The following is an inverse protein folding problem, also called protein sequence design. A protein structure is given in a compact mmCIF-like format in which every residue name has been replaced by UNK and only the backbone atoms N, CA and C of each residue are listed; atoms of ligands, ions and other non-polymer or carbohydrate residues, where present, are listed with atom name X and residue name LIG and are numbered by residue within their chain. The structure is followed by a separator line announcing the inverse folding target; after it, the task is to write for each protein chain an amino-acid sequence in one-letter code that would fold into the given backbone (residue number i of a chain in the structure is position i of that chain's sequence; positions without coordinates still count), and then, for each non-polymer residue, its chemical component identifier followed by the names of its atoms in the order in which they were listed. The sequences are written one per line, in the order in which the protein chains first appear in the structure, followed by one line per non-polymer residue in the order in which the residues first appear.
data_IF_883476164547
#
_entry.id   IF_883476164547
#
_cell.length_a   1.000
_cell.length_b   1.000
_cell.length_c   1.000
_cell.angle_alpha   90.00
_cell.angle_beta   90.00
_cell.angle_gamma   90.00
#
_symmetry.space_group_name_H-M   'P 1'
#
loop_
_entity.id
_entity.type
_entity.pdbx_description
1 polymer ?
#
# COMPACT_ATOMS: atom_id res chain seq x y z
N UNK A 1 -4.72 -10.96 -8.04
CA UNK A 1 -5.41 -11.05 -7.13
C UNK A 1 -6.39 -9.90 -7.10
N UNK A 2 -7.57 -10.05 -6.62
CA UNK A 2 -9.08 -9.12 -7.16
C UNK A 2 -9.03 -8.41 -5.78
N UNK A 3 -10.04 -7.07 -5.82
CA UNK A 3 -10.37 -6.22 -4.75
C UNK A 3 -10.71 -6.81 -3.37
N UNK A 4 -11.79 -8.05 -3.43
CA UNK A 4 -12.03 -8.36 -1.88
C UNK A 4 -10.99 -9.59 -1.65
N UNK A 5 -9.98 -9.83 -2.54
CA UNK A 5 -8.83 -11.26 -1.78
C UNK A 5 -7.77 -9.56 -1.40
N UNK A 6 -7.65 -8.78 -1.81
CA UNK A 6 -6.78 -7.98 -1.67
C UNK A 6 -6.91 -7.26 -0.03
N UNK A 7 -8.46 -6.63 0.09
CA UNK A 7 -9.02 -6.03 1.07
C UNK A 7 -8.38 -7.31 2.69
N UNK A 8 -9.37 -8.34 2.00
CA UNK A 8 -9.12 -9.59 3.40
C UNK A 8 -7.49 -9.97 3.93
N UNK A 9 -6.91 -10.06 2.79
CA UNK A 9 -5.32 -10.54 2.90
C UNK A 9 -4.71 -9.35 3.83
N UNK A 10 -5.03 -8.06 3.22
CA UNK A 10 -3.74 -7.29 4.16
C UNK A 10 -4.95 -6.36 4.99
N UNK A 11 -6.21 -7.23 5.56
CA UNK A 11 -6.44 -6.52 6.41
C UNK A 11 -7.14 -5.07 6.53
N UNK A 12 -6.80 -4.33 5.31
CA UNK A 12 -6.87 -2.84 4.70
C UNK A 12 -8.57 -2.31 5.21
N UNK A 13 -8.75 -1.37 5.67
CA UNK A 13 -10.07 -0.62 5.65
C UNK A 13 -10.34 -0.07 4.29
N UNK A 14 -11.55 0.44 4.16
CA UNK A 14 -11.80 1.40 2.93
C UNK A 14 -11.37 2.42 3.04
N UNK A 15 -10.91 2.94 3.48
CA UNK A 15 -10.68 4.42 3.99
C UNK A 15 -8.60 4.15 3.15
N UNK A 16 -8.13 2.97 3.80
CA UNK A 16 -6.71 2.66 3.13
C UNK A 16 -7.05 2.48 1.84
N UNK A 17 -7.84 1.42 1.31
CA UNK A 17 -8.15 1.02 0.42
C UNK A 17 -7.97 2.19 -0.94
N UNK A 18 -8.95 3.65 0.13
CA UNK A 18 -9.18 5.10 -1.14
C UNK A 18 -7.90 5.46 -1.07
N UNK A 19 -7.08 5.65 -0.06
CA UNK A 19 -5.43 6.18 -0.23
C UNK A 19 -4.66 5.64 -1.27
N UNK A 20 -4.18 4.49 -0.99
CA UNK A 20 -3.45 3.63 -1.57
C UNK A 20 -3.96 3.43 -3.18
N UNK A 21 -5.18 3.86 -3.43
CA UNK A 21 -5.72 3.96 -4.93
C UNK A 21 -6.10 5.47 -5.19
N UNK A 22 -5.87 6.12 -4.68
CA UNK A 22 -5.33 7.43 -4.34
C UNK A 22 -6.74 8.25 -4.87
N UNK A 23 -8.07 7.86 -4.40
CA UNK A 23 -9.22 7.99 -4.62
C UNK A 23 -10.14 8.31 -3.66
N UNK A 24 -11.18 9.12 -3.44
CA UNK A 24 -12.61 9.53 -2.26
C UNK A 24 -12.49 8.33 -1.65
N UNK A 25 -13.17 8.05 -0.39
CA UNK A 25 -14.13 7.33 0.39
C UNK A 25 -15.30 6.46 -0.48
N UNK A 26 -15.90 7.42 -0.85
CA UNK A 26 -17.27 7.38 -0.93
C UNK A 26 -17.13 6.61 -2.89
N UNK A 27 -15.71 6.95 -3.84
CA UNK A 27 -15.81 5.83 -4.93
C UNK A 27 -15.42 4.84 -4.25
N UNK A 28 -14.60 4.09 -3.23
CA UNK A 28 -14.52 2.90 -2.91
C UNK A 28 -15.72 2.15 -2.44
N UNK A 29 -17.00 3.13 -1.46
CA UNK A 29 -17.91 2.69 -1.05
C UNK A 29 -18.59 2.33 -2.25
N UNK A 30 -18.57 3.13 -3.95
CA UNK A 30 -19.50 2.55 -4.82
C UNK A 30 -18.87 1.42 -5.07
N UNK A 31 -17.81 0.65 -4.95
CA UNK A 31 -17.37 -0.71 -5.38
C UNK A 31 -17.99 -1.59 -4.73
N UNK A 32 -17.94 -1.50 -3.60
CA UNK A 32 -19.02 -2.54 -2.69
C UNK A 32 -20.61 -2.73 -2.42
N UNK A 33 -21.47 -1.74 -3.52
CA UNK A 33 -22.90 -1.04 -3.56
C UNK A 33 -23.26 -2.36 -4.60
N UNK A 34 -24.21 -2.73 -3.67
CA UNK A 34 -24.82 -3.82 -4.41
C UNK A 34 -26.09 -3.36 -5.39
N UNK A 35 -26.34 -2.52 -5.20
CA UNK A 35 -27.28 -1.44 -5.98
C UNK A 35 -26.38 -0.93 -7.38
N UNK A 36 -27.95 -0.67 -8.15
CA UNK A 36 -26.96 0.46 -9.66
C UNK A 36 -26.43 1.04 -9.61
N UNK A 37 -25.65 1.85 -8.49
CA UNK A 37 -24.62 2.44 -8.41
C UNK A 37 -23.26 1.74 -8.23
N UNK A 38 -23.19 0.12 -8.16
CA UNK A 38 -21.94 -0.08 -8.36
C UNK A 38 -21.30 0.00 -9.17
N UNK A 39 -19.92 0.64 -8.82
CA UNK A 39 -18.75 0.89 -9.76
C UNK A 39 -17.55 -0.19 -9.71
N UNK A 40 -16.92 -0.52 -11.29
CA UNK A 40 -15.82 -1.42 -11.31
C UNK A 40 -15.07 -0.67 -11.00
N UNK A 41 -13.63 -1.38 -10.43
CA UNK A 41 -12.35 -0.50 -10.22
C UNK A 41 -11.66 -0.28 -11.77
N UNK A 42 -11.49 0.49 -11.93
CA UNK A 42 -10.34 0.94 -13.30
C UNK A 42 -9.11 0.13 -13.18
N UNK A 43 -8.71 0.69 -14.35
CA UNK A 43 -7.28 -0.37 -14.44
C UNK A 43 -5.79 0.30 -13.25
N UNK A 44 -6.35 1.58 -13.39
CA UNK A 44 -5.32 2.18 -12.43
C UNK A 44 -5.29 2.08 -11.47
N UNK A 45 -6.41 1.66 -10.58
CA UNK A 45 -6.50 1.30 -9.13
C UNK A 45 -6.05 0.30 -8.99
N UNK A 46 -6.26 -1.68 -10.38
CA UNK A 46 -5.68 -2.22 -9.93
C UNK A 46 -4.24 -2.28 -9.97
N UNK A 47 -3.78 -1.31 -10.77
CA UNK A 47 -2.31 -1.29 -10.80
C UNK A 47 -1.56 -0.58 -9.67
N UNK A 48 -2.18 0.73 -8.86
CA UNK A 48 -1.89 0.57 -7.09
C UNK A 48 -2.23 -0.46 -6.27
N UNK A 49 -3.24 -0.73 -6.65
CA UNK A 49 -3.45 -2.48 -5.37
C UNK A 49 -2.20 -3.24 -5.82
N UNK A 50 -1.92 -3.64 -7.22
CA UNK A 50 -0.84 -4.81 -7.38
C UNK A 50 0.63 -4.47 -6.90
N UNK A 51 1.22 -2.73 -7.06
CA UNK A 51 2.20 -2.08 -6.76
C UNK A 51 2.02 -2.17 -5.21
N UNK A 52 1.45 -2.08 -4.31
CA UNK A 52 0.65 -2.27 -3.07
C UNK A 52 1.10 -3.39 -2.41
N UNK A 53 0.90 -4.27 -3.12
CA UNK A 53 0.57 -5.71 -3.00
C UNK A 53 2.25 -6.12 -3.26
N UNK A 54 3.15 -5.93 -4.24
CA UNK A 54 4.37 -6.26 -4.02
C UNK A 54 5.12 -5.83 -3.43
N UNK A 55 5.08 -4.39 -3.33
CA UNK A 55 6.12 -3.82 -2.11
C UNK A 55 5.75 -4.74 -0.69
N UNK A 56 4.46 -4.51 -0.29
CA UNK A 56 4.55 -5.20 1.39
C UNK A 56 4.33 -6.65 1.09
N UNK A 57 4.87 -7.68 0.17
CA UNK A 57 5.37 -8.48 0.32
C UNK A 57 6.39 -8.89 -0.33
N UNK A 58 7.39 -7.94 -0.77
CA UNK A 58 8.64 -7.87 -0.73
C UNK A 58 9.06 -7.49 0.69
N UNK A 59 8.25 -6.71 1.31
CA UNK A 59 8.60 -6.46 2.83
C UNK A 59 8.80 -7.42 3.74
N UNK A 60 7.58 -8.18 3.68
CA UNK A 60 7.21 -9.43 4.69
C UNK A 60 8.29 -10.75 4.02
N UNK A 61 8.71 -10.58 3.09
CA UNK A 61 9.21 -11.59 3.11
C UNK A 61 10.70 -11.58 2.78
N UNK A 62 11.17 -10.12 3.53
CA UNK A 62 12.78 -9.61 3.09
C UNK A 62 13.45 -10.54 3.95
N UNK A 63 14.90 -11.07 3.30
CA UNK A 63 15.57 -11.61 4.59
C UNK A 63 16.07 -10.74 5.67
N UNK A 64 16.44 -11.17 6.72
CA UNK A 64 16.59 -10.52 8.11
C UNK A 64 17.92 -9.46 8.04
N UNK A 65 18.79 -10.10 7.26
CA UNK A 65 19.94 -9.38 7.03
C UNK A 65 19.86 -7.58 6.07
N UNK A 66 18.75 -8.08 5.16
CA UNK A 66 18.51 -6.69 4.25
C UNK A 66 18.00 -5.79 5.11
N UNK A 67 17.16 -6.51 5.50
CA UNK A 67 16.72 -5.08 7.04
C UNK A 67 17.65 -4.52 7.96
N UNK A 68 18.40 -5.37 7.99
CA UNK A 68 19.36 -4.80 8.97
C UNK A 68 20.74 -3.77 7.89
N UNK A 69 20.62 -4.31 7.15
CA UNK A 69 21.33 -2.84 6.08
C UNK A 69 20.70 -1.79 5.86
N UNK A 70 18.99 -1.67 5.77
CA UNK A 70 18.80 -0.47 5.86
C UNK A 70 18.35 0.11 6.66
N UNK A 71 18.38 -0.47 7.77
CA UNK A 71 18.64 0.68 9.51
C UNK A 71 19.92 0.87 9.36
N UNK A 72 21.04 0.54 9.25
CA UNK A 72 22.51 1.39 8.96
C UNK A 72 22.70 2.54 8.01
N UNK A 73 22.01 2.14 6.75
CA UNK A 73 21.75 3.32 5.67
C UNK A 73 20.73 4.60 6.47
N UNK A 74 19.99 4.32 7.51
CA UNK A 74 18.79 5.49 7.57
C UNK A 74 19.77 5.89 9.12
N UNK A 75 20.47 5.22 9.80
CA UNK A 75 21.04 5.56 10.90
C UNK A 75 22.61 6.37 10.05
N UNK A 76 23.14 6.22 8.93
CA UNK A 76 23.90 6.79 8.63
C UNK A 76 23.83 8.74 8.51
N UNK A 77 22.44 8.01 7.45
CA UNK A 77 22.02 9.19 6.93
C UNK A 77 21.26 10.27 7.99
N UNK A 78 20.83 9.86 8.99
CA UNK A 78 20.95 10.77 10.05
C UNK A 78 21.94 11.41 10.65
N UNK A 79 22.72 10.75 11.27
CA UNK A 79 24.76 11.11 11.69
C UNK A 79 24.78 12.01 10.98
N UNK A 80 25.17 12.19 9.58
CA UNK A 80 25.36 12.74 8.46
C UNK A 80 24.35 14.61 8.58
N UNK A 81 23.30 14.48 8.79
CA UNK A 81 22.42 15.68 8.95
C UNK A 81 22.73 16.31 10.44
N UNK A 82 23.14 15.90 11.55
CA UNK A 82 23.40 16.12 12.28
C UNK A 82 24.99 16.60 12.86
N UNK A 83 25.74 16.77 12.10
CA UNK A 83 26.96 17.39 12.59
C UNK A 83 27.04 18.72 11.86
N UNK A 84 27.46 19.45 12.60
CA UNK A 84 27.53 21.04 12.22
C UNK A 84 28.64 21.38 11.59
N UNK A 85 28.85 22.19 10.62
CA UNK A 85 29.47 22.47 10.05
C UNK A 85 30.68 23.11 10.66
#
# INVERSE_FOLDING_TARGET
MELEEFEKYWEVSRDELAYICCCSRTTVDHWYSQQKTRRIPKDEHKRLLALAHHIWTALETEPAYLQKLREMYHQKQTRRKSRPL
#
